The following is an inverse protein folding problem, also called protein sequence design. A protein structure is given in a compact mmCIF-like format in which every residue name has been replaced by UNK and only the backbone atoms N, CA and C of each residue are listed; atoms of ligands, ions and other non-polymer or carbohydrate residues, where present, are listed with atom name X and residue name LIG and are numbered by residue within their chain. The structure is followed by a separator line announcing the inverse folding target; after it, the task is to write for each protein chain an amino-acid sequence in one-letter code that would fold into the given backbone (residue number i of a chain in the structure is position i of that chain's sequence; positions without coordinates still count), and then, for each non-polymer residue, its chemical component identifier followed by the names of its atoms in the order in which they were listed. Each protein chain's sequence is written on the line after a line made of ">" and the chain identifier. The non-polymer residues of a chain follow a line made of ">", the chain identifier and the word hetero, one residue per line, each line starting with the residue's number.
data_IF_208740926524
#
_entry.id   IF_208740926524
#
_cell.length_a   1.000
_cell.length_b   1.000
_cell.length_c   1.000
_cell.angle_alpha   90.00
_cell.angle_beta   90.00
_cell.angle_gamma   90.00
#
_symmetry.space_group_name_H-M   'P 1'
#
loop_
_entity.id
_entity.type
_entity.pdbx_description
1 polymer ?
#
# COMPACT_ATOMS: atom_id res chain seq x y z
N UNK A 1 -23.71 -31.42 2.56
CA UNK A 1 -23.83 -30.40 2.02
C UNK A 1 -22.71 -30.02 0.36
N UNK A 2 -23.27 -30.20 -0.75
CA UNK A 2 -22.50 -30.52 -1.91
C UNK A 2 -22.26 -29.13 -2.49
N UNK A 3 -20.78 -28.67 -2.54
CA UNK A 3 -20.51 -27.31 -3.43
C UNK A 3 -20.69 -27.76 -5.04
N UNK A 4 -21.55 -26.94 -5.68
CA UNK A 4 -21.56 -26.80 -7.01
C UNK A 4 -20.09 -26.02 -7.77
N UNK A 5 -19.34 -27.13 -8.65
CA UNK A 5 -18.35 -26.65 -9.82
C UNK A 5 -18.58 -25.33 -10.43
N UNK A 6 -18.32 -24.69 -10.82
CA UNK A 6 -18.37 -23.14 -11.74
C UNK A 6 -17.40 -23.66 -12.66
N UNK A 7 -17.37 -24.19 -13.45
CA UNK A 7 -16.34 -23.87 -14.98
C UNK A 7 -15.90 -22.56 -15.49
N UNK A 8 -14.47 -22.99 -15.26
CA UNK A 8 -13.46 -21.54 -16.31
C UNK A 8 -13.74 -21.96 -17.55
N UNK A 9 -14.04 -20.51 -17.96
CA UNK A 9 -14.21 -20.23 -19.68
C UNK A 9 -13.25 -19.44 -20.09
N UNK A 10 -12.41 -19.88 -20.54
CA UNK A 10 -11.00 -19.93 -21.70
C UNK A 10 -12.03 -19.25 -22.82
N UNK A 11 -11.11 -18.09 -23.17
CA UNK A 11 -11.55 -17.40 -24.20
C UNK A 11 -10.28 -17.18 -25.46
N UNK A 12 -9.92 -17.90 -25.94
CA UNK A 12 -8.61 -17.48 -27.11
C UNK A 12 -9.46 -16.21 -28.19
N UNK A 13 -8.51 -15.57 -28.60
CA UNK A 13 -8.36 -14.66 -29.78
C UNK A 13 -7.55 -13.26 -29.83
N UNK A 14 -6.45 -13.18 -30.20
CA UNK A 14 -5.85 -12.73 -31.34
C UNK A 14 -6.28 -11.86 -31.63
N UNK A 15 -5.49 -10.40 -31.97
CA UNK A 15 -5.00 -10.70 -33.57
C UNK A 15 -3.82 -9.49 -33.91
N UNK A 16 -2.89 -9.78 -34.28
CA UNK A 16 -1.02 -8.87 -34.69
C UNK A 16 -1.63 -8.28 -36.02
N UNK A 17 -1.08 -7.09 -35.98
CA UNK A 17 -0.85 -6.14 -37.45
C UNK A 17 0.24 -5.26 -37.41
N UNK A 18 1.24 -5.42 -37.96
CA UNK A 18 2.30 -4.58 -38.33
C UNK A 18 2.11 -3.77 -39.44
N UNK A 19 2.84 -2.71 -38.96
CA UNK A 19 3.18 -1.54 -40.35
C UNK A 19 4.58 -0.39 -40.17
N UNK A 20 5.27 -0.93 -40.71
CA UNK A 20 6.35 -0.51 -41.41
C UNK A 20 6.32 0.46 -41.91
N UNK A 21 6.82 2.13 -41.87
CA UNK A 21 7.44 2.61 -43.41
C UNK A 21 7.56 3.97 -42.30
N UNK A 22 8.59 5.00 -42.76
CA UNK A 22 9.27 5.92 -42.49
C UNK A 22 10.76 6.77 -42.38
N UNK A 23 11.32 6.00 -42.97
CA UNK A 23 12.74 6.32 -43.61
C UNK A 23 13.26 8.04 -43.75
N UNK A 24 13.77 8.82 -43.24
CA UNK A 24 13.85 9.96 -43.71
C UNK A 24 15.24 10.43 -42.84
N UNK A 25 16.08 10.27 -43.31
CA UNK A 25 17.75 11.12 -43.17
C UNK A 25 17.30 12.66 -42.83
N UNK A 26 18.12 12.84 -41.64
CA UNK A 26 18.98 14.40 -41.78
C UNK A 26 20.45 14.27 -40.48
N UNK A 27 20.97 14.17 -41.25
CA UNK A 27 22.61 13.80 -41.09
C UNK A 27 22.80 15.89 -40.37
N UNK A 28 23.22 15.81 -38.94
CA UNK A 28 23.63 16.95 -38.31
C UNK A 28 25.11 16.66 -38.01
N UNK A 29 26.23 16.48 -38.39
CA UNK A 29 27.45 16.18 -37.74
C UNK A 29 27.40 17.18 -36.84
N UNK A 30 27.14 16.94 -35.43
CA UNK A 30 27.66 18.14 -34.27
C UNK A 30 28.83 16.92 -33.66
N UNK A 31 30.10 16.99 -33.70
CA UNK A 31 31.18 16.68 -32.23
C UNK A 31 30.69 17.24 -31.01
N UNK A 32 29.91 16.29 -30.65
CA UNK A 32 29.49 15.96 -29.43
C UNK A 32 30.86 15.35 -28.28
N UNK A 33 31.52 15.87 -27.85
CA UNK A 33 33.01 15.43 -27.14
C UNK A 33 32.31 14.21 -26.22
N UNK A 34 32.78 13.02 -26.34
CA UNK A 34 32.61 12.12 -25.82
C UNK A 34 33.49 11.84 -24.11
N UNK A 35 32.45 12.79 -23.27
CA UNK A 35 33.16 12.62 -22.04
C UNK A 35 32.20 11.36 -21.21
N UNK A 36 33.26 10.17 -21.94
CA UNK A 36 33.02 9.49 -20.68
C UNK A 36 33.15 10.02 -19.26
N UNK A 37 31.57 10.56 -19.31
CA UNK A 37 31.04 10.46 -17.63
C UNK A 37 31.20 8.68 -17.22
N UNK A 38 31.56 8.25 -15.97
CA UNK A 38 31.39 7.14 -16.00
C UNK A 38 29.74 6.91 -15.96
N UNK A 39 28.98 5.86 -15.61
CA UNK A 39 27.56 5.39 -15.02
C UNK A 39 28.36 6.23 -13.77
N UNK A 40 28.07 7.14 -13.28
CA UNK A 40 27.32 7.21 -11.53
C UNK A 40 26.52 6.05 -11.16
N UNK A 41 27.10 4.82 -10.70
CA UNK A 41 26.35 3.73 -10.42
C UNK A 41 25.64 4.76 -9.32
N UNK A 42 24.37 4.75 -9.65
CA UNK A 42 22.92 5.95 -9.15
C UNK A 42 22.96 5.27 -7.73
N UNK A 43 23.53 6.54 -6.49
CA UNK A 43 22.97 6.82 -5.21
C UNK A 43 21.45 6.57 -5.84
N UNK A 44 20.78 5.71 -5.97
CA UNK A 44 19.34 5.64 -5.02
C UNK A 44 19.76 5.99 -3.86
N UNK A 45 19.61 7.44 -3.57
CA UNK A 45 19.50 8.35 -2.61
C UNK A 45 18.13 8.20 -2.29
N UNK A 46 17.97 6.85 -1.88
CA UNK A 46 16.78 6.00 -1.04
C UNK A 46 16.83 6.92 0.66
N UNK A 47 15.91 8.18 -0.12
CA UNK A 47 15.91 9.32 0.95
C UNK A 47 15.20 8.41 2.17
N UNK A 48 15.63 8.81 3.55
CA UNK A 48 15.60 7.70 4.55
C UNK A 48 13.84 7.98 4.88
N UNK A 49 13.84 6.41 4.72
CA UNK A 49 11.89 7.54 4.75
C UNK A 49 11.55 8.06 5.71
N UNK A 50 10.40 8.89 5.62
CA UNK A 50 10.31 10.12 6.53
C UNK A 50 10.05 9.51 8.17
N UNK A 51 10.54 10.53 9.41
CA UNK A 51 10.05 10.01 10.44
C UNK A 51 8.48 9.65 10.61
N UNK A 52 8.27 8.77 11.07
CA UNK A 52 7.37 8.35 12.38
C UNK A 52 6.66 9.90 12.71
N UNK A 53 5.57 10.97 11.92
CA UNK A 53 4.68 11.54 13.01
C UNK A 53 3.74 10.45 13.86
N UNK A 54 3.88 10.02 13.86
CA UNK A 54 2.54 9.34 14.47
C UNK A 54 2.53 9.78 16.04
N UNK A 55 1.03 10.06 16.43
CA UNK A 55 1.03 10.73 17.34
C UNK A 55 0.10 9.99 18.68
N UNK A 56 0.17 9.59 19.68
CA UNK A 56 -0.41 8.63 20.47
C UNK A 56 -1.48 9.84 20.94
N UNK A 57 -3.20 9.48 20.85
CA UNK A 57 -3.80 10.50 21.40
C UNK A 57 -4.50 10.13 22.60
N UNK A 58 -4.24 11.29 23.26
CA UNK A 58 -4.24 11.28 24.80
C UNK A 58 -5.82 11.05 25.35
N UNK A 59 -6.62 11.64 24.39
CA UNK A 59 -8.26 11.49 24.59
C UNK A 59 -8.85 11.38 23.46
N UNK A 60 -10.42 10.80 23.52
CA UNK A 60 -11.20 10.49 22.95
C UNK A 60 -12.10 11.81 22.35
N UNK A 61 -11.86 12.17 21.24
CA UNK A 61 -12.60 13.13 20.58
C UNK A 61 -14.28 13.03 20.11
N UNK A 62 -14.83 13.76 20.11
CA UNK A 62 -16.61 13.75 20.46
C UNK A 62 -16.72 14.37 18.90
N UNK A 63 -17.40 13.74 18.20
CA UNK A 63 -18.37 12.47 18.35
C UNK A 63 -16.84 11.22 17.94
N UNK A 64 -16.79 10.30 18.62
CA UNK A 64 -15.89 9.15 18.54
C UNK A 64 -16.25 8.89 16.77
N UNK A 65 -14.48 8.51 16.21
CA UNK A 65 -14.63 7.72 14.93
C UNK A 65 -15.42 6.34 15.18
N UNK A 66 -15.92 5.75 14.13
CA UNK A 66 -16.48 4.40 14.18
C UNK A 66 -16.10 3.63 13.19
N UNK A 67 -16.10 2.52 13.32
CA UNK A 67 -15.86 1.37 12.58
C UNK A 67 -16.03 1.82 11.36
N UNK A 68 -17.05 2.07 10.88
CA UNK A 68 -17.02 2.72 8.85
C UNK A 68 -16.20 2.97 8.79
N UNK A 69 -15.45 4.34 9.89
CA UNK A 69 -14.96 5.48 9.32
C UNK A 69 -13.26 4.84 8.87
N UNK A 70 -12.72 3.95 9.59
CA UNK A 70 -11.67 3.13 9.73
C UNK A 70 -11.58 1.82 8.74
N UNK A 71 -13.07 1.10 8.57
CA UNK A 71 -12.66 0.29 7.98
C UNK A 71 -12.09 -0.20 6.54
N UNK A 72 -12.55 1.33 5.87
CA UNK A 72 -11.88 1.29 4.40
C UNK A 72 -9.84 1.17 4.65
N UNK A 73 -9.78 1.81 5.41
CA UNK A 73 -8.40 2.00 5.65
C UNK A 73 -7.58 0.47 6.19
N UNK A 74 -8.43 -0.17 7.19
CA UNK A 74 -8.29 -1.29 7.34
C UNK A 74 -8.23 -2.51 5.87
N UNK A 75 -9.43 -2.30 5.11
CA UNK A 75 -9.48 -3.30 3.38
C UNK A 75 -8.37 -2.76 2.69
N UNK A 76 -7.52 -1.59 2.55
CA UNK A 76 -7.28 -1.33 1.57
C UNK A 76 -5.07 -1.34 2.25
N UNK A 77 -4.89 -0.65 3.59
CA UNK A 77 -3.89 -0.76 4.11
C UNK A 77 -3.31 -2.13 4.58
N UNK A 78 -4.20 -2.92 5.26
CA UNK A 78 -3.92 -3.82 6.23
C UNK A 78 -4.56 -5.43 5.57
N UNK A 79 -6.20 -5.70 5.12
CA UNK A 79 -6.09 -6.86 4.97
C UNK A 79 -5.21 -7.67 3.10
N UNK A 80 -4.60 -6.55 2.82
CA UNK A 80 -3.76 -6.80 1.46
C UNK A 80 -2.96 -8.24 2.02
N UNK A 81 -2.04 -8.02 3.12
CA UNK A 81 -1.12 -8.68 3.50
C UNK A 81 -1.77 -9.78 4.69
N UNK A 82 -2.72 -8.90 5.50
CA UNK A 82 -3.30 -9.72 6.71
C UNK A 82 -4.74 -10.14 7.06
N UNK A 83 -5.27 -10.10 5.54
CA UNK A 83 -6.51 -11.16 5.25
C UNK A 83 -6.71 -12.03 5.90
N UNK A 84 -7.47 -12.72 4.97
CA UNK A 84 -7.48 -14.29 5.14
C UNK A 84 -6.65 -14.96 4.25
N UNK A 85 -4.96 -14.58 4.50
CA UNK A 85 -3.67 -15.22 4.29
C UNK A 85 -3.20 -15.69 5.04
N UNK A 86 -2.69 -17.08 4.75
CA UNK A 86 -2.21 -17.90 5.56
C UNK A 86 -0.55 -17.62 6.55
N UNK A 87 -0.66 -17.82 7.81
CA UNK A 87 0.45 -17.66 8.25
C UNK A 87 0.61 -16.20 9.09
N UNK A 88 -0.46 -15.16 8.47
CA UNK A 88 -0.70 -13.75 8.97
C UNK A 88 -1.71 -14.14 10.06
N UNK A 89 -2.09 -12.84 10.89
CA UNK A 89 -3.09 -12.89 11.63
C UNK A 89 -4.18 -12.06 10.73
N UNK A 90 -5.40 -12.17 10.79
CA UNK A 90 -6.80 -11.72 10.02
C UNK A 90 -7.06 -10.38 10.54
N UNK A 91 -7.12 -9.39 9.43
CA UNK A 91 -7.87 -7.88 10.25
C UNK A 91 -8.60 -7.58 9.08
N UNK A 92 -9.88 -8.66 8.05
CA UNK A 92 -10.57 -7.96 7.50
C UNK A 92 -11.75 -7.90 7.66
N UNK A 93 -12.19 -7.76 8.95
CA UNK A 93 -13.42 -7.94 9.85
C UNK A 93 -12.93 -7.38 11.33
N UNK A 94 -14.29 -6.55 11.80
CA UNK A 94 -14.12 -6.05 13.14
C UNK A 94 -13.96 -6.28 14.11
N UNK A 95 -14.23 -7.88 14.20
CA UNK A 95 -13.50 -8.27 15.49
C UNK A 95 -12.09 -9.14 15.05
N UNK A 96 -12.43 -9.43 14.24
CA UNK A 96 -10.53 -9.26 13.75
C UNK A 96 -9.57 -8.54 14.39
N UNK A 97 -9.92 -7.62 14.30
CA UNK A 97 -9.11 -5.97 14.80
C UNK A 97 -9.43 -5.61 15.95
N UNK A 98 -10.46 -5.86 16.72
CA UNK A 98 -10.51 -5.43 17.83
C UNK A 98 -9.72 -6.33 18.72
N UNK A 99 -9.71 -7.85 18.47
CA UNK A 99 -8.81 -8.64 18.75
C UNK A 99 -7.38 -8.59 19.09
N UNK A 100 -6.85 -7.56 18.14
CA UNK A 100 -5.58 -7.30 17.88
C UNK A 100 -5.09 -5.83 18.09
N UNK A 101 -6.16 -5.41 18.51
CA UNK A 101 -5.79 -3.82 18.68
C UNK A 101 -4.91 -3.26 19.56
N UNK A 102 -4.32 -4.20 20.58
CA UNK A 102 -2.94 -3.43 21.32
C UNK A 102 -1.78 -3.96 20.18
N UNK A 103 -1.81 -4.71 19.43
CA UNK A 103 -0.45 -4.83 18.30
C UNK A 103 -0.92 -3.98 17.40
N UNK A 104 -2.08 -4.29 16.95
CA UNK A 104 -2.09 -2.43 15.99
C UNK A 104 -1.89 -0.96 16.66
N UNK A 105 -2.04 -1.12 17.66
CA UNK A 105 -1.95 0.46 18.31
C UNK A 105 -0.14 0.59 17.84
N UNK A 106 0.34 -0.53 18.73
CA UNK A 106 2.18 -0.59 19.01
C UNK A 106 2.48 -0.08 17.24
N UNK A 107 2.07 -1.15 16.53
CA UNK A 107 2.90 -1.17 15.37
C UNK A 107 2.02 0.20 14.31
N UNK A 108 1.23 0.97 14.72
CA UNK A 108 1.06 1.80 13.55
C UNK A 108 1.13 3.03 14.60
N UNK A 109 1.68 3.11 15.78
CA UNK A 109 2.69 4.47 16.48
C UNK A 109 4.05 4.26 16.35
N UNK A 110 5.15 2.75 15.87
CA UNK A 110 6.20 3.07 15.50
C UNK A 110 5.96 3.26 14.20
N UNK A 111 4.91 3.24 13.16
CA UNK A 111 5.22 3.09 11.98
C UNK A 111 5.70 2.01 11.30
N UNK A 112 5.74 0.87 11.93
CA UNK A 112 6.24 -0.96 11.62
C UNK A 112 5.03 -1.22 10.45
N UNK A 113 4.02 -0.64 10.29
CA UNK A 113 2.88 -1.09 9.34
C UNK A 113 2.14 -0.29 8.88
N UNK A 114 2.18 -0.01 7.58
CA UNK A 114 2.31 -0.79 6.71
C UNK A 114 4.13 -0.85 6.74
N UNK A 115 4.41 -1.95 6.18
CA UNK A 115 5.71 -1.84 6.45
C UNK A 115 6.36 -0.83 5.08
N UNK A 116 8.23 -0.62 5.54
CA UNK A 116 8.43 1.30 4.81
C UNK A 116 8.77 0.43 3.33
N UNK A 117 9.42 -0.99 2.90
CA UNK A 117 9.10 -1.68 2.02
C UNK A 117 8.39 -2.11 0.89
N UNK A 118 6.68 -1.95 1.69
CA UNK A 118 6.12 -2.68 1.06
C UNK A 118 5.57 -1.73 -0.19
N UNK A 119 4.74 -1.76 -0.72
CA UNK A 119 3.93 -1.05 -1.72
C UNK A 119 2.46 -0.44 -1.42
N UNK A 120 2.91 -0.34 -0.11
CA UNK A 120 1.61 0.29 0.70
C UNK A 120 2.01 1.00 1.56
N UNK A 121 1.76 2.51 0.62
CA UNK A 121 1.70 3.48 2.09
C UNK A 121 0.46 3.79 2.88
N UNK A 122 0.67 4.53 3.88
CA UNK A 122 -0.43 4.95 4.68
C UNK A 122 0.04 6.39 5.28
N UNK A 123 -1.20 7.07 4.92
CA UNK A 123 -0.90 8.86 4.84
C UNK A 123 -1.07 8.79 6.82
N UNK A 124 -0.73 10.14 7.18
CA UNK A 124 -0.70 10.96 8.13
C UNK A 124 -1.84 10.81 8.77
N UNK A 125 -3.06 11.16 8.03
CA UNK A 125 -4.30 11.52 8.57
C UNK A 125 -5.11 9.98 8.81
N UNK A 126 -4.62 8.75 8.03
CA UNK A 126 -5.23 7.42 8.04
C UNK A 126 -5.12 6.82 9.27
N UNK A 127 -3.66 6.97 9.50
CA UNK A 127 -2.62 6.76 10.54
C UNK A 127 -3.37 7.13 11.95
N UNK A 128 -3.84 8.42 12.21
CA UNK A 128 -4.25 9.29 13.23
C UNK A 128 -5.58 8.92 13.37
N UNK A 129 -6.44 8.65 12.38
CA UNK A 129 -8.09 7.98 12.63
C UNK A 129 -8.12 6.88 13.09
N UNK A 130 -7.20 5.62 12.46
CA UNK A 130 -7.26 4.38 13.38
C UNK A 130 -6.52 4.71 15.17
N UNK A 131 -5.74 5.49 15.05
CA UNK A 131 -5.29 5.44 16.32
C UNK A 131 -6.30 6.46 17.54
N UNK A 132 -6.80 7.41 16.87
CA UNK A 132 -8.47 8.08 17.75
C UNK A 132 -9.43 6.93 17.36
N UNK A 133 -9.66 6.16 16.74
CA UNK A 133 -10.54 4.92 17.27
C UNK A 133 -10.30 4.18 18.24
N UNK A 134 -9.08 3.92 17.41
CA UNK A 134 -8.94 2.44 18.91
C UNK A 134 -8.59 3.29 20.83
N UNK A 135 -8.51 4.60 20.94
CA UNK A 135 -7.96 5.74 22.02
C UNK A 135 -9.78 5.76 22.57
N UNK A 136 -10.54 5.69 21.28
CA UNK A 136 -11.71 5.43 22.04
C UNK A 136 -12.70 4.03 22.12
N UNK A 137 -11.92 3.10 22.51
CA UNK A 137 -12.06 1.56 22.82
C UNK A 137 -13.21 1.05 21.44
N UNK A 138 -12.50 1.97 19.91
CA UNK A 138 -13.10 0.98 19.14
C UNK A 138 -14.56 0.72 18.62
N UNK A 139 -15.49 1.85 19.09
CA UNK A 139 -17.01 2.02 18.54
C UNK A 139 -16.93 1.42 17.16
N UNK A 140 -18.43 0.40 17.43
CA UNK A 140 -18.57 0.11 15.84
C UNK A 140 -19.18 1.35 14.66
#
# INVERSE_FOLDING_TARGET
>A
MVRPRVDAKLRHGQEVAPTISGLLVALLWGCADAGLVPPDAGADARQPPPPCEAIAPTSCPGPPPRWVDVQPIFATRCAVCHGNVPGHWPLDTYTHVVDWSVEIRGLVLSCEMPPPDSEFSMTLEERQLILQWLRCNAPR
#
